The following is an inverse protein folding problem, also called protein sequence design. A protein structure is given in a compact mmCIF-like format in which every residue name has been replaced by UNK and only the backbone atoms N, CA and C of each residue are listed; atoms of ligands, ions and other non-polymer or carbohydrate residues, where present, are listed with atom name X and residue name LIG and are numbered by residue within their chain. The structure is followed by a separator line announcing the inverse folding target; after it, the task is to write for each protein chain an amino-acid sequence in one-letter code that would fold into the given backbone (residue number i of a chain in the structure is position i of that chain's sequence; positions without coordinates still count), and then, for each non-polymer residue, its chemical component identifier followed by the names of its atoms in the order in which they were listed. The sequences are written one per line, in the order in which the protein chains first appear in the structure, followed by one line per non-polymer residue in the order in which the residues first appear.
data_IF_137102663876
#
_entry.id   IF_137102663876
#
_cell.length_a   1.000
_cell.length_b   1.000
_cell.length_c   1.000
_cell.angle_alpha   90.00
_cell.angle_beta   90.00
_cell.angle_gamma   90.00
#
_symmetry.space_group_name_H-M   'P 1'
#
loop_
_entity.id
_entity.type
_entity.pdbx_description
1 polymer ?
#
# COMPACT_ATOMS: atom_id res chain seq x y z
N UNK A 1 40.11 -28.48 43.40
CA UNK A 1 40.91 -27.35 42.75
C UNK A 1 40.44 -27.10 41.00
N UNK A 2 39.65 -26.36 41.09
CA UNK A 2 39.46 -25.23 39.77
C UNK A 2 37.57 -24.68 40.01
N UNK A 3 38.07 -23.21 40.56
CA UNK A 3 37.41 -22.09 39.82
C UNK A 3 37.61 -21.68 38.58
N UNK A 4 36.56 -21.63 37.91
CA UNK A 4 36.03 -20.74 36.78
C UNK A 4 34.82 -19.52 36.87
N UNK A 5 35.08 -18.58 37.20
CA UNK A 5 34.15 -17.11 37.01
C UNK A 5 34.44 -16.77 35.45
N UNK A 6 32.91 -16.42 35.13
CA UNK A 6 32.72 -16.22 33.67
C UNK A 6 31.99 -15.16 33.44
N UNK A 7 32.06 -14.13 34.82
CA UNK A 7 31.38 -12.63 34.23
C UNK A 7 30.93 -12.27 32.75
N UNK A 8 29.39 -12.27 32.41
CA UNK A 8 28.87 -12.12 31.38
C UNK A 8 28.08 -10.58 31.34
N UNK A 9 28.45 -10.11 30.98
CA UNK A 9 28.01 -8.17 31.68
C UNK A 9 26.61 -8.09 30.75
N UNK A 10 26.16 -7.29 31.15
CA UNK A 10 24.56 -6.45 30.49
C UNK A 10 24.59 -6.16 29.25
N UNK A 11 23.51 -6.10 28.33
CA UNK A 11 23.64 -5.60 26.89
C UNK A 11 21.94 -4.85 27.67
N UNK A 12 22.15 -3.97 28.28
CA UNK A 12 21.05 -2.70 28.29
C UNK A 12 20.75 -2.52 26.73
N UNK A 13 19.33 -2.87 26.62
CA UNK A 13 18.55 -1.83 25.40
C UNK A 13 18.54 -0.41 25.70
N UNK A 14 19.56 0.02 24.41
CA UNK A 14 19.23 1.75 24.61
C UNK A 14 17.88 2.02 24.03
N UNK A 15 16.77 2.35 24.99
CA UNK A 15 16.03 2.99 24.34
C UNK A 15 16.47 4.12 23.95
N UNK A 16 15.99 4.71 22.50
CA UNK A 16 16.23 6.15 22.15
C UNK A 16 16.13 7.23 22.78
N UNK A 17 17.24 7.83 23.43
CA UNK A 17 17.44 9.51 24.19
C UNK A 17 17.04 10.53 22.57
N UNK A 18 15.58 10.22 21.97
CA UNK A 18 15.32 11.71 21.20
C UNK A 18 15.39 13.13 22.22
N UNK A 19 16.60 13.84 22.11
CA UNK A 19 16.72 14.61 22.48
C UNK A 19 15.94 15.79 21.80
N UNK A 20 15.40 17.13 23.22
CA UNK A 20 14.76 18.13 22.10
C UNK A 20 14.67 18.57 21.13
N UNK A 21 15.63 18.77 20.44
CA UNK A 21 15.87 19.10 19.51
C UNK A 21 16.08 17.72 18.23
N UNK A 22 16.00 16.42 18.43
CA UNK A 22 15.45 15.56 17.38
C UNK A 22 13.69 15.84 17.46
N UNK A 23 13.07 15.72 18.40
CA UNK A 23 11.85 15.71 18.32
C UNK A 23 10.77 17.01 17.74
N UNK A 24 11.62 18.09 17.56
CA UNK A 24 11.41 19.02 16.52
C UNK A 24 11.14 18.95 15.54
N UNK A 25 12.48 18.04 14.84
CA UNK A 25 12.96 17.64 13.76
C UNK A 25 12.03 16.64 13.05
N UNK A 26 11.20 15.58 13.72
CA UNK A 26 10.33 14.58 13.95
C UNK A 26 8.96 15.58 13.68
N UNK A 27 8.48 16.04 14.73
CA UNK A 27 7.55 16.89 14.36
C UNK A 27 7.39 17.44 12.97
N UNK A 28 8.49 18.21 12.43
CA UNK A 28 8.60 19.02 11.19
C UNK A 28 8.77 18.30 10.32
N UNK A 29 8.86 16.70 10.23
CA UNK A 29 8.80 15.89 8.81
C UNK A 29 7.23 14.83 9.32
N UNK A 30 6.62 14.81 10.28
CA UNK A 30 5.28 14.32 10.55
C UNK A 30 4.04 15.72 9.64
N UNK A 31 4.41 17.29 10.36
CA UNK A 31 3.62 18.25 9.41
C UNK A 31 3.85 18.67 7.92
N UNK A 32 5.20 18.30 7.52
CA UNK A 32 5.22 18.88 6.29
C UNK A 32 5.74 18.18 5.57
N UNK A 33 6.61 16.91 5.62
CA UNK A 33 7.49 16.16 5.13
C UNK A 33 7.19 14.85 5.17
N UNK A 34 6.24 14.02 5.77
CA UNK A 34 5.63 12.60 5.77
C UNK A 34 5.19 12.49 4.52
N UNK A 35 6.04 11.38 3.71
CA UNK A 35 5.84 11.07 2.67
C UNK A 35 5.50 9.51 2.51
N UNK A 36 5.17 8.92 3.44
CA UNK A 36 4.26 7.56 3.50
C UNK A 36 5.35 6.46 3.01
N UNK A 37 6.67 6.39 2.69
CA UNK A 37 7.32 5.46 2.57
C UNK A 37 7.53 4.58 3.53
N UNK A 38 7.09 4.31 4.78
CA UNK A 38 6.69 3.58 5.66
C UNK A 38 5.77 2.26 5.41
N UNK A 39 4.85 3.26 4.84
CA UNK A 39 3.28 2.41 4.51
C UNK A 39 3.52 2.04 2.90
N UNK A 40 4.27 2.10 2.08
CA UNK A 40 4.07 2.04 0.55
C UNK A 40 4.18 0.43 0.36
N UNK A 41 3.81 0.34 -1.06
CA UNK A 41 3.87 -0.82 -1.70
C UNK A 41 5.77 -1.04 -2.29
N UNK A 42 6.43 -0.11 -2.17
CA UNK A 42 7.62 -0.51 -2.88
C UNK A 42 8.40 -0.44 -1.37
N UNK A 43 8.35 -0.71 -0.17
CA UNK A 43 8.67 -1.43 0.79
C UNK A 43 8.19 -2.29 1.03
N UNK A 44 8.02 -3.42 0.01
CA UNK A 44 8.03 -4.99 0.20
C UNK A 44 8.10 -5.25 -1.00
N UNK A 45 8.96 -4.31 -1.82
CA UNK A 45 10.10 -5.29 -3.26
C UNK A 45 8.95 -6.35 -4.11
N UNK A 46 7.73 -5.91 -3.86
CA UNK A 46 6.75 -6.97 -4.85
C UNK A 46 7.36 -7.28 -6.14
N UNK A 47 8.33 -6.54 -6.86
CA UNK A 47 8.56 -6.67 -8.33
C UNK A 47 7.44 -5.68 -9.01
N UNK A 48 8.41 -5.47 -10.80
CA UNK A 48 7.81 -4.66 -11.38
C UNK A 48 6.11 -5.25 -12.17
N UNK A 49 4.78 -4.68 -11.89
CA UNK A 49 3.73 -5.87 -12.55
C UNK A 49 3.73 -5.83 -13.99
N UNK A 50 4.95 -5.24 -14.67
CA UNK A 50 5.47 -5.69 -16.44
C UNK A 50 6.30 -7.11 -16.32
N UNK A 51 6.93 -6.88 -15.11
CA UNK A 51 7.62 -8.55 -15.07
C UNK A 51 6.69 -10.12 -14.86
N UNK A 52 5.38 -9.64 -14.66
CA UNK A 52 4.74 -10.68 -13.72
C UNK A 52 4.15 -10.96 -15.52
N UNK A 53 4.67 -12.39 -16.04
CA UNK A 53 4.06 -13.67 -16.88
C UNK A 53 3.49 -14.40 -16.85
N UNK A 54 3.71 -15.48 -15.71
CA UNK A 54 3.37 -16.93 -15.70
C UNK A 54 2.19 -16.50 -14.07
N UNK A 55 1.53 -17.65 -14.49
CA UNK A 55 0.35 -17.56 -12.89
C UNK A 55 1.00 -17.95 -11.73
N UNK A 56 2.12 -18.38 -11.72
CA UNK A 56 3.03 -18.78 -10.83
C UNK A 56 3.43 -17.59 -9.88
N UNK A 57 4.38 -16.47 -10.76
CA UNK A 57 4.58 -15.00 -11.19
C UNK A 57 3.89 -14.42 -10.11
N UNK A 58 2.75 -14.29 -10.41
CA UNK A 58 1.39 -13.84 -10.49
C UNK A 58 0.93 -14.05 -8.94
N UNK A 59 1.19 -15.62 -8.31
CA UNK A 59 0.78 -15.95 -7.35
C UNK A 59 1.66 -15.15 -6.05
N UNK A 60 3.33 -15.32 -6.28
CA UNK A 60 3.91 -14.86 -5.76
C UNK A 60 3.61 -12.84 -5.40
N UNK A 61 3.54 -12.50 -6.65
CA UNK A 61 3.51 -11.11 -6.84
C UNK A 61 2.18 -11.05 -5.81
N UNK A 62 1.00 -11.58 -5.53
CA UNK A 62 -0.65 -11.29 -5.09
C UNK A 62 -0.24 -11.76 -3.45
N UNK A 63 0.76 -12.58 -2.98
CA UNK A 63 1.06 -12.78 -1.67
C UNK A 63 2.24 -11.46 -1.09
N UNK A 64 2.76 -10.83 -1.75
CA UNK A 64 3.08 -10.09 -1.60
C UNK A 64 2.53 -8.74 -1.14
N UNK A 65 1.54 -8.42 -2.37
CA UNK A 65 0.94 -7.49 -1.84
C UNK A 65 -0.27 -7.57 -0.74
N UNK A 66 -0.27 -8.82 -0.67
CA UNK A 66 -0.72 -9.06 0.96
C UNK A 66 -0.02 -8.68 2.11
N UNK A 67 1.28 -9.01 1.79
CA UNK A 67 2.03 -8.90 3.29
C UNK A 67 1.97 -6.89 3.34
N UNK A 68 1.44 -6.32 2.26
CA UNK A 68 1.71 -4.63 2.29
C UNK A 68 -0.05 -4.51 2.47
N UNK A 69 -0.99 -4.89 2.27
CA UNK A 69 -1.94 -4.65 3.05
C UNK A 69 -2.50 -5.17 4.12
N UNK A 70 -1.83 -5.50 4.91
CA UNK A 70 -1.36 -5.95 6.63
C UNK A 70 -0.87 -5.00 7.21
N UNK A 71 0.38 -4.85 6.69
CA UNK A 71 1.20 -3.67 6.95
C UNK A 71 0.27 -2.42 6.86
N UNK A 72 -0.23 -1.64 5.69
CA UNK A 72 -0.87 -0.69 5.25
C UNK A 72 -2.37 -0.72 6.40
N UNK A 73 -2.64 -1.94 6.99
CA UNK A 73 -3.93 -2.11 7.46
C UNK A 73 -3.56 -1.45 8.98
N UNK A 74 -2.38 -2.17 9.33
CA UNK A 74 -2.13 -2.04 10.81
C UNK A 74 -1.81 -0.55 11.01
N UNK A 75 -1.33 -0.19 10.11
CA UNK A 75 -1.11 1.31 10.00
C UNK A 75 -2.08 2.76 10.67
N UNK A 76 -3.29 2.04 10.48
CA UNK A 76 -4.71 2.54 10.86
C UNK A 76 -4.39 2.39 12.29
N UNK A 77 -5.62 3.52 12.91
CA UNK A 77 -6.11 4.70 12.15
C UNK A 77 -4.99 5.24 11.62
N UNK A 78 -5.46 6.95 11.27
CA UNK A 78 -4.11 7.63 10.66
C UNK A 78 -4.01 8.40 12.00
N UNK A 79 -2.13 8.64 11.76
CA UNK A 79 -1.61 9.27 12.88
C UNK A 79 -1.08 8.29 13.81
N UNK A 80 -1.11 6.85 13.97
CA UNK A 80 -0.60 5.52 14.61
C UNK A 80 0.50 5.56 14.49
N UNK A 81 1.24 6.01 13.37
CA UNK A 81 2.50 5.53 12.97
C UNK A 81 3.56 6.91 13.12
N UNK A 82 2.91 7.97 14.15
CA UNK A 82 3.84 9.06 14.97
C UNK A 82 4.17 8.18 16.13
N UNK A 83 5.06 8.13 16.64
CA UNK A 83 5.87 7.92 17.38
C UNK A 83 5.01 9.04 19.18
N UNK A 84 5.11 8.14 19.87
CA UNK A 84 3.92 8.73 20.83
C UNK A 84 4.98 9.86 21.96
N UNK A 85 6.25 9.87 21.67
CA UNK A 85 6.73 10.89 22.31
C UNK A 85 6.80 12.05 21.62
N UNK A 86 6.45 11.91 19.97
CA UNK A 86 6.54 13.06 18.89
C UNK A 86 4.92 13.14 19.51
N UNK A 87 4.15 12.72 19.20
CA UNK A 87 2.62 13.22 19.18
C UNK A 87 2.86 13.71 20.41
N UNK A 88 2.78 13.41 21.72
CA UNK A 88 3.34 14.24 23.17
C UNK A 88 3.74 15.66 23.43
N UNK A 89 4.64 15.76 22.45
CA UNK A 89 5.00 17.18 21.82
C UNK A 89 4.10 18.32 20.78
N UNK A 90 3.58 17.59 20.29
CA UNK A 90 3.44 18.63 18.90
C UNK A 90 2.44 19.07 20.39
N UNK A 91 1.74 20.35 19.86
CA UNK A 91 0.72 21.10 20.06
C UNK A 91 -0.65 21.12 19.38
N UNK A 92 -1.67 20.79 19.21
CA UNK A 92 -3.18 20.45 18.67
C UNK A 92 -3.78 20.64 17.38
N UNK A 93 -2.51 22.29 16.78
CA UNK A 93 -2.46 22.34 14.90
C UNK A 93 -1.59 21.59 14.94
N UNK A 94 -0.19 21.28 15.46
CA UNK A 94 0.76 20.58 14.81
C UNK A 94 0.37 18.95 14.20
N UNK A 95 -0.73 18.15 15.42
CA UNK A 95 -1.25 17.42 14.99
C UNK A 95 -2.23 17.34 14.13
N UNK A 96 -3.25 18.00 13.82
CA UNK A 96 -4.08 18.50 13.42
C UNK A 96 -3.57 18.29 11.91
N UNK A 97 -2.61 19.02 11.26
CA UNK A 97 -1.64 19.49 10.08
C UNK A 97 -1.16 17.98 10.12
N UNK A 98 -0.61 17.16 10.44
CA UNK A 98 0.10 16.13 10.38
C UNK A 98 -0.62 14.74 10.21
N UNK A 99 -2.39 14.68 10.76
CA UNK A 99 -3.03 13.65 10.74
C UNK A 99 -3.54 14.27 8.75
N UNK A 100 -4.37 15.46 8.61
CA UNK A 100 -4.60 16.29 7.11
C UNK A 100 -3.30 15.37 6.21
N UNK A 101 -1.98 15.78 6.49
CA UNK A 101 -1.12 15.77 5.71
C UNK A 101 -1.04 14.00 5.10
N UNK A 102 -0.98 13.01 6.48
CA UNK A 102 -1.03 11.74 6.33
C UNK A 102 -2.05 11.50 5.58
N UNK A 103 -3.59 11.81 6.07
CA UNK A 103 -4.55 11.44 5.52
C UNK A 103 -4.74 11.46 3.72
N UNK A 104 -4.38 12.45 3.16
CA UNK A 104 -3.84 12.69 1.86
C UNK A 104 -2.97 11.28 1.12
N UNK A 105 -1.38 11.68 2.18
CA UNK A 105 -0.39 10.18 1.96
C UNK A 105 -1.19 9.17 1.88
N UNK A 106 -1.67 8.91 3.03
CA UNK A 106 -2.46 7.06 2.47
C UNK A 106 -3.47 7.09 1.70
N UNK A 107 -3.96 7.77 1.42
CA UNK A 107 -5.25 7.84 0.32
C UNK A 107 -4.13 7.88 -0.82
N UNK A 108 -3.31 8.58 -1.51
CA UNK A 108 -2.59 8.46 -2.45
C UNK A 108 -1.57 6.53 -2.35
N UNK A 109 -1.41 6.38 -1.46
CA UNK A 109 -0.82 5.23 -1.16
C UNK A 109 -1.05 4.04 -1.34
N UNK A 110 -2.46 4.27 -1.03
CA UNK A 110 -3.53 3.17 -1.42
C UNK A 110 -3.91 3.13 -2.64
N UNK A 111 -4.33 4.38 -3.57
CA UNK A 111 -4.91 4.01 -5.10
C UNK A 111 -3.22 3.81 -6.00
N UNK A 112 -2.05 4.01 -5.53
CA UNK A 112 -1.27 3.88 -6.24
C UNK A 112 -0.52 2.31 -6.35
N UNK A 113 -0.86 1.36 -4.60
CA UNK A 113 -1.04 0.33 -4.57
C UNK A 113 -2.09 -0.50 -5.40
N UNK A 114 -3.13 0.05 -5.52
CA UNK A 114 -4.90 -0.54 -6.40
C UNK A 114 -3.66 -0.57 -7.56
N UNK A 115 -3.70 0.31 -8.55
CA UNK A 115 -3.58 0.42 -9.54
C UNK A 115 -2.00 -0.28 -10.51
N UNK A 116 -1.37 -0.51 -9.44
CA UNK A 116 -0.47 -1.50 -9.31
C UNK A 116 -0.95 -3.05 -9.42
N UNK A 117 -1.49 -3.70 -8.48
CA UNK A 117 -2.55 -4.75 -8.66
C UNK A 117 -3.51 -4.88 -9.90
N UNK A 118 -3.90 -3.72 -10.43
CA UNK A 118 -4.80 -3.86 -11.37
C UNK A 118 -4.06 -4.34 -12.54
N UNK A 119 -2.88 -3.48 -12.83
CA UNK A 119 -2.15 -3.93 -13.92
C UNK A 119 -1.51 -5.54 -13.79
N UNK A 120 -1.40 -6.09 -13.02
CA UNK A 120 -1.10 -7.46 -12.61
C UNK A 120 -1.90 -8.29 -12.94
N UNK A 121 -3.51 -7.70 -12.65
CA UNK A 121 -4.63 -9.08 -12.83
C UNK A 121 -5.14 -8.86 -14.53
N UNK A 122 -4.40 -7.53 -14.84
CA UNK A 122 -4.97 -7.26 -16.36
C UNK A 122 -4.19 -7.82 -16.95
N UNK A 123 -2.79 -8.49 -16.93
CA UNK A 123 -1.72 -9.08 -17.82
C UNK A 123 -2.41 -10.53 -18.07
N UNK A 124 -3.50 -11.10 -17.51
CA UNK A 124 -4.25 -12.24 -17.69
C UNK A 124 -5.64 -12.18 -19.13
N UNK A 125 -5.79 -10.90 -19.65
CA UNK A 125 -6.64 -10.40 -20.41
C UNK A 125 -6.06 -10.67 -22.10
N UNK A 126 -4.71 -11.18 -22.18
CA UNK A 126 -3.61 -11.11 -23.58
C UNK A 126 -4.01 -12.44 -24.20
N UNK A 127 -4.46 -13.70 -23.54
CA UNK A 127 -4.24 -15.01 -24.11
C UNK A 127 -5.53 -15.61 -24.71
N UNK A 128 -6.56 -14.32 -24.54
CA UNK A 128 -7.86 -15.24 -24.31
C UNK A 128 -9.16 -14.56 -25.28
N UNK A 129 -8.36 -13.83 -26.32
CA UNK A 129 -9.47 -13.10 -27.26
C UNK A 129 -8.52 -13.84 -28.23
N UNK A 130 -8.61 -15.10 -28.77
CA UNK A 130 -8.55 -15.81 -29.88
C UNK A 130 -9.63 -15.18 -30.57
N UNK A 131 -9.36 -14.25 -32.11
CA UNK A 131 -10.52 -14.21 -32.85
C UNK A 131 -11.43 -14.71 -33.83
N UNK A 132 -12.20 -15.74 -32.77
CA UNK A 132 -12.84 -16.93 -33.13
C UNK A 132 -13.91 -16.99 -32.84
N UNK A 133 -14.48 -16.02 -31.53
CA UNK A 133 -15.97 -16.38 -31.54
C UNK A 133 -17.12 -14.74 -31.85
N UNK A 134 -16.22 -13.91 -32.73
CA UNK A 134 -17.26 -13.03 -32.87
C UNK A 134 -17.46 -12.95 -34.34
N UNK A 135 -17.99 -13.88 -34.75
CA UNK A 135 -18.73 -13.90 -35.86
C UNK A 135 -20.00 -15.44 -35.62
N UNK A 136 -19.97 -16.10 -34.63
CA UNK A 136 -21.17 -16.57 -34.47
C UNK A 136 -22.45 -15.94 -33.99
N UNK A 137 -23.69 -16.01 -34.62
CA UNK A 137 -24.86 -15.79 -34.16
C UNK A 137 -25.22 -16.03 -32.90
N UNK A 138 -25.72 -15.17 -31.96
CA UNK A 138 -26.04 -15.57 -30.65
C UNK A 138 -27.43 -16.28 -30.68
N UNK A 139 -27.39 -17.81 -29.88
CA UNK A 139 -28.48 -18.04 -29.83
C UNK A 139 -29.74 -17.61 -29.07
N UNK A 140 -30.63 -17.24 -29.28
CA UNK A 140 -31.85 -16.50 -28.34
C UNK A 140 -32.46 -15.50 -28.22
N UNK A 141 -32.31 -14.35 -29.35
CA UNK A 141 -32.36 -13.03 -29.11
C UNK A 141 -33.25 -13.15 -30.34
N UNK A 142 -34.93 -12.75 -30.41
CA UNK A 142 -35.76 -12.63 -31.44
C UNK A 142 -34.97 -11.03 -32.16
N UNK A 143 -35.05 -11.63 -33.80
CA UNK A 143 -34.42 -10.56 -34.85
C UNK A 143 -35.58 -9.24 -34.54
N UNK A 144 -35.73 -8.33 -33.65
CA UNK A 144 -36.65 -7.22 -33.92
C UNK A 144 -36.02 -6.78 -35.39
N UNK A 145 -36.70 -6.57 -36.45
CA UNK A 145 -36.34 -5.83 -37.50
C UNK A 145 -36.51 -4.32 -37.76
N UNK A 146 -35.92 -3.64 -37.26
CA UNK A 146 -36.35 -2.06 -37.81
C UNK A 146 -38.21 -1.82 -38.17
N UNK A 147 -38.32 -0.87 -37.13
CA UNK A 147 -39.43 -0.32 -38.55
C UNK A 147 -39.80 1.35 -38.08
N UNK A 148 -38.67 2.33 -38.48
CA UNK A 148 -38.83 3.69 -39.17
C UNK A 148 -40.51 3.42 -39.40
N UNK A 149 -41.29 4.71 -39.23
CA UNK A 149 -42.10 5.22 -39.35
C UNK A 149 -43.58 5.50 -37.78
N UNK A 150 -44.23 6.83 -37.71
CA UNK A 150 -44.19 8.04 -38.17
C UNK A 150 -44.87 8.81 -37.14
N UNK A 151 -44.73 10.56 -36.99
CA UNK A 151 -45.26 11.03 -36.13
C UNK A 151 -46.90 11.58 -36.65
N UNK A 152 -47.29 11.76 -35.83
CA UNK A 152 -48.19 12.48 -35.41
C UNK A 152 -47.97 13.41 -34.41
#
# INVERSE_FOLDING_TARGET
MRALIATGLMLAATAAQAGAGDLRVDIDYYTHHYDGADIALSRFHCGAPDAVRTPAERGAWLACYGRFRANFHAALPIGRTIPSAVADAMSDAELSAAQQLMNQVFAQVAQEARQQADLVLLAQGGEGLSARSASGPLPGLPAQIHQLQDLP
#
